data_IF_750242001878
#
_entry.id   IF_750242001878
#
_cell.length_a   1.000
_cell.length_b   1.000
_cell.length_c   1.000
_cell.angle_alpha   90.00
_cell.angle_beta   90.00
_cell.angle_gamma   90.00
#
_symmetry.space_group_name_H-M   'P 1'
#
loop_
_entity.id
_entity.type
_entity.pdbx_description
1 polymer ?
#
# COMPACT_ATOMS: atom_id res chain seq x y z
N UNK A 1 0.31 11.01 -18.58
CA UNK A 1 0.93 9.86 -19.40
C UNK A 1 0.22 8.58 -18.48
N UNK A 2 -1.37 8.27 -19.12
CA UNK A 2 -2.05 6.98 -18.29
C UNK A 2 -0.90 5.53 -18.28
N UNK A 3 -0.20 5.54 -17.31
CA UNK A 3 -0.01 3.90 -17.09
C UNK A 3 -0.75 2.83 -16.84
N UNK A 4 -0.26 1.79 -17.67
CA UNK A 4 -1.15 0.52 -18.03
C UNK A 4 -0.98 -0.22 -16.77
N UNK A 5 -2.06 -1.24 -16.03
CA UNK A 5 -2.48 -1.93 -15.33
C UNK A 5 -0.95 -3.09 -14.73
N UNK A 6 -0.21 -3.33 -16.26
CA UNK A 6 1.20 -3.92 -15.39
C UNK A 6 2.07 -3.08 -15.20
N UNK A 7 1.85 -2.04 -15.42
CA UNK A 7 2.97 -1.01 -14.93
C UNK A 7 2.27 -0.25 -13.33
N UNK A 8 0.92 -0.57 -13.19
CA UNK A 8 0.96 -0.56 -11.46
C UNK A 8 1.13 -1.14 -10.50
N UNK A 9 0.50 -2.63 -10.85
CA UNK A 9 0.65 -3.84 -10.17
C UNK A 9 1.83 -4.16 -10.10
N UNK A 10 2.33 -5.05 -8.92
CA UNK A 10 3.28 -6.37 -8.88
C UNK A 10 2.70 -7.35 -9.64
N UNK A 11 3.71 -8.19 -10.58
CA UNK A 11 3.53 -9.51 -11.36
C UNK A 11 2.98 -10.40 -9.94
N UNK A 12 3.13 -10.07 -8.94
CA UNK A 12 2.23 -11.18 -7.84
C UNK A 12 1.00 -10.66 -7.88
N UNK A 13 0.80 -9.37 -8.04
CA UNK A 13 -0.90 -8.93 -7.80
C UNK A 13 -1.69 -9.19 -8.41
N UNK A 14 -1.25 -9.36 -10.08
CA UNK A 14 -1.96 -9.61 -11.32
C UNK A 14 -1.76 -11.05 -10.95
N UNK A 15 -0.99 -11.50 -11.03
CA UNK A 15 -1.28 -13.59 -10.59
C UNK A 15 -1.83 -14.11 -9.49
N UNK A 16 -1.75 -13.39 -8.63
CA UNK A 16 -3.29 -12.89 -7.26
C UNK A 16 -4.33 -12.65 -7.78
N UNK A 17 -5.01 -11.90 -8.44
CA UNK A 17 -5.67 -11.33 -8.94
C UNK A 17 -6.56 -12.50 -10.03
N UNK A 18 -5.68 -13.20 -11.20
CA UNK A 18 -5.83 -13.90 -11.78
C UNK A 18 -6.73 -15.21 -11.29
N UNK A 19 -5.85 -15.55 -9.75
CA UNK A 19 -6.21 -16.91 -9.21
C UNK A 19 -7.61 -16.45 -8.57
N UNK A 20 -7.80 -15.51 -7.72
CA UNK A 20 -8.76 -15.19 -6.76
C UNK A 20 -9.45 -14.17 -7.24
N UNK A 21 -9.51 -13.70 -8.04
CA UNK A 21 -10.72 -12.58 -8.41
C UNK A 21 -11.59 -12.95 -9.60
N UNK A 22 -13.09 -12.50 -9.43
CA UNK A 22 -13.91 -12.44 -10.41
C UNK A 22 -13.61 -12.14 -11.77
N UNK A 23 -13.96 -12.87 -12.87
CA UNK A 23 -13.66 -11.84 -14.63
C UNK A 23 -13.57 -10.62 -14.60
N UNK A 24 -14.03 -10.04 -13.70
CA UNK A 24 -14.33 -8.83 -14.14
C UNK A 24 -13.04 -7.72 -14.83
N UNK A 25 -13.07 -7.35 -15.69
CA UNK A 25 -12.22 -6.56 -16.43
C UNK A 25 -12.04 -5.58 -16.01
N UNK A 26 -10.84 -5.07 -15.60
CA UNK A 26 -10.59 -3.42 -15.02
C UNK A 26 -11.11 -2.31 -16.32
N UNK A 27 -12.05 -2.08 -15.49
CA UNK A 27 -12.19 -0.33 -16.43
C UNK A 27 -11.64 0.72 -16.48
N UNK A 28 -11.51 1.66 -17.42
CA UNK A 28 -10.62 2.54 -17.68
C UNK A 28 -10.69 3.59 -16.16
N UNK A 29 -11.91 3.32 -15.62
CA UNK A 29 -11.93 4.41 -13.86
C UNK A 29 -11.39 3.65 -13.46
N UNK A 30 -11.62 2.39 -12.79
CA UNK A 30 -10.46 1.41 -11.90
C UNK A 30 -9.54 1.47 -12.05
N UNK A 31 -8.62 1.67 -12.86
CA UNK A 31 -6.97 1.84 -13.80
C UNK A 31 -6.41 3.05 -13.05
N UNK A 32 -7.38 4.07 -13.90
CA UNK A 32 -7.35 5.79 -13.57
C UNK A 32 -7.22 5.83 -11.55
N UNK A 33 -7.77 5.12 -10.81
CA UNK A 33 -8.23 5.01 -9.32
C UNK A 33 -6.86 4.35 -8.84
N UNK A 34 -6.34 3.33 -9.44
CA UNK A 34 -5.62 2.37 -9.09
C UNK A 34 -4.00 3.30 -9.06
N UNK A 35 -4.01 3.95 -10.22
CA UNK A 35 -3.07 4.87 -10.35
C UNK A 35 -2.72 6.45 -9.24
N UNK A 36 -3.90 6.63 -8.61
CA UNK A 36 -3.87 7.52 -7.66
C UNK A 36 -3.61 6.98 -6.47
N UNK A 37 -3.74 5.81 -6.02
CA UNK A 37 -3.93 5.21 -5.22
C UNK A 37 -2.09 4.54 -4.74
N UNK A 38 -1.41 3.90 -5.80
CA UNK A 38 -0.04 3.56 -6.01
C UNK A 38 0.55 4.39 -6.25
N UNK A 39 1.62 5.02 -5.24
CA UNK A 39 2.58 5.99 -5.53
C UNK A 39 4.13 5.31 -5.27
N UNK A 40 5.17 5.80 -6.31
CA UNK A 40 6.50 5.67 -5.88
C UNK A 40 7.14 5.71 -4.56
N UNK A 41 6.54 6.78 -3.88
CA UNK A 41 7.14 7.27 -2.57
C UNK A 41 6.13 7.75 -1.69
N UNK A 42 6.18 8.10 -0.58
CA UNK A 42 5.28 8.95 0.69
C UNK A 42 5.49 10.59 0.11
N UNK A 43 4.49 10.65 -0.39
CA UNK A 43 4.58 12.26 -1.06
C UNK A 43 4.23 13.22 0.35
N UNK A 44 4.73 14.47 0.22
CA UNK A 44 4.35 15.46 1.24
C UNK A 44 3.00 15.30 1.94
N UNK A 45 1.72 15.52 1.32
CA UNK A 45 0.48 15.51 1.47
C UNK A 45 0.03 13.88 2.27
N UNK A 46 0.56 13.04 1.95
CA UNK A 46 0.28 11.49 2.29
C UNK A 46 1.50 11.39 3.63
N UNK A 47 2.57 12.48 3.91
CA UNK A 47 3.04 12.16 4.71
C UNK A 47 2.30 12.87 6.11
N UNK A 48 1.54 14.21 5.73
CA UNK A 48 1.00 14.68 7.00
C UNK A 48 -0.23 14.25 6.59
N UNK A 49 -0.96 13.36 6.22
CA UNK A 49 -2.23 12.56 6.68
C UNK A 49 -1.59 11.11 7.46
N UNK A 50 -0.61 10.80 6.89
CA UNK A 50 0.03 9.16 7.89
C UNK A 50 0.17 9.97 9.44
N UNK A 51 0.66 11.34 9.63
CA UNK A 51 1.83 11.74 10.51
C UNK A 51 0.52 11.88 11.84
N UNK A 52 -0.59 12.52 11.03
CA UNK A 52 -2.24 12.78 11.81
C UNK A 52 -2.55 11.57 12.31
N UNK A 53 -2.32 10.57 12.03
CA UNK A 53 -3.40 9.38 12.14
C UNK A 53 -2.78 8.69 13.79
N UNK A 54 -3.85 8.71 14.69
CA UNK A 54 -3.29 8.02 15.99
C UNK A 54 -2.41 6.38 15.92
N UNK A 55 -2.86 5.69 14.95
CA UNK A 55 -2.11 4.53 14.14
C UNK A 55 -2.15 4.31 13.29
N UNK A 56 -1.32 3.15 12.38
CA UNK A 56 -1.52 2.56 11.40
C UNK A 56 -0.97 1.39 11.51
N UNK A 57 -1.23 0.26 10.10
CA UNK A 57 -0.51 -0.67 9.92
C UNK A 57 0.18 -0.80 9.06
N UNK A 58 1.26 -1.83 9.27
CA UNK A 58 2.14 -1.97 7.83
C UNK A 58 2.02 -3.36 7.88
N UNK A 59 1.42 -4.15 6.42
CA UNK A 59 1.57 -5.55 5.92
C UNK A 59 2.72 -5.64 4.88
N UNK A 60 3.67 -6.80 5.33
CA UNK A 60 4.86 -7.26 4.85
C UNK A 60 4.63 -8.62 4.40
N UNK A 61 5.71 -8.94 3.25
CA UNK A 61 5.56 -10.39 3.19
C UNK A 61 7.12 -10.72 3.07
N UNK A 62 7.50 -12.00 3.07
CA UNK A 62 8.92 -12.49 2.88
C UNK A 62 8.58 -12.96 1.55
N UNK A 63 9.76 -13.78 1.43
CA UNK A 63 10.15 -14.06 -0.26
C UNK A 63 9.18 -15.50 -0.57
N UNK A 64 8.60 -16.10 0.19
CA UNK A 64 8.11 -16.91 -0.14
C UNK A 64 6.09 -16.62 -0.42
N UNK A 65 6.35 -15.24 0.76
CA UNK A 65 4.89 -14.51 -0.17
C UNK A 65 3.97 -14.98 0.98
N UNK A 66 4.14 -15.28 2.97
CA UNK A 66 3.93 -15.57 3.64
C UNK A 66 3.59 -13.98 3.88
N UNK A 67 2.46 -13.73 4.43
CA UNK A 67 2.39 -12.28 4.58
C UNK A 67 2.57 -12.08 6.14
N UNK A 68 2.95 -11.08 6.71
CA UNK A 68 2.31 -10.34 8.13
C UNK A 68 2.17 -9.08 8.41
N UNK A 69 1.41 -8.67 9.39
CA UNK A 69 0.79 -7.43 9.64
C UNK A 69 1.27 -6.68 11.38
N UNK A 70 1.91 -5.83 11.03
CA UNK A 70 2.40 -4.97 11.96
C UNK A 70 1.54 -3.69 12.52
N UNK A 71 1.03 -3.48 14.07
CA UNK A 71 0.61 -2.07 14.14
C UNK A 71 1.16 -1.37 14.75
N UNK A 72 1.00 -0.09 13.94
CA UNK A 72 2.47 1.10 14.26
C UNK A 72 1.03 2.52 15.04
N UNK A 73 1.34 2.96 16.49
CA UNK A 73 0.89 3.49 17.53
C UNK A 73 1.57 4.55 17.89
N UNK A 74 1.46 5.50 18.39
CA UNK A 74 2.16 6.38 19.22
C UNK A 74 3.24 5.41 19.77
N UNK A 75 4.27 5.47 19.31
CA UNK A 75 5.46 4.66 19.52
C UNK A 75 6.62 5.79 20.20
N UNK A 76 6.96 5.53 22.13
CA UNK A 76 7.71 6.22 22.49
C UNK A 76 9.06 5.53 22.17
N UNK A 77 10.18 6.07 22.13
CA UNK A 77 11.79 5.91 21.93
C UNK A 77 12.34 4.90 23.17
N UNK A 78 13.16 3.90 22.67
CA UNK A 78 14.25 3.58 23.92
C UNK A 78 14.03 4.32 24.97
N UNK A 79 13.98 5.53 25.31
CA UNK A 79 13.92 6.94 26.56
C UNK A 79 12.82 7.07 26.76
N UNK A 80 11.55 6.24 26.35
CA UNK A 80 10.50 7.00 26.88
C UNK A 80 9.59 8.39 25.93
N UNK A 81 10.68 8.59 25.36
CA UNK A 81 10.02 10.38 24.81
C UNK A 81 9.08 9.57 23.15
N UNK A 82 7.92 10.07 23.31
CA UNK A 82 7.35 10.01 22.55
C UNK A 82 7.58 10.55 20.70
N UNK A 83 7.80 9.47 19.87
CA UNK A 83 8.05 9.69 18.63
C UNK A 83 7.09 10.65 17.47
N UNK A 84 7.47 12.09 16.63
CA UNK A 84 6.03 12.32 16.22
C UNK A 84 6.17 11.54 15.33
#
# INVERSE_FOLDING_TARGET
MKRKITDIFHPGEIEAQRRFSSKTEWTERAVDAANQLYKLAIDEDSSFFIEAQKFFFIATSDDKGNCDCSFRGSEDDSKGESQP
#
